data_IF_986590802261
#
_entry.id   IF_986590802261
#
_cell.length_a   1.000
_cell.length_b   1.000
_cell.length_c   1.000
_cell.angle_alpha   90.00
_cell.angle_beta   90.00
_cell.angle_gamma   90.00
#
_symmetry.space_group_name_H-M   'P 1'
#
loop_
_entity.id
_entity.type
_entity.pdbx_description
1 polymer ?
#
# COMPACT_ATOMS: atom_id res chain seq x y z
N UNK A 1 6.75 -6.26 19.24
CA UNK A 1 6.72 -5.87 17.37
C UNK A 1 5.02 -5.38 17.53
N UNK A 2 4.45 -4.25 16.92
CA UNK A 2 3.64 -4.08 16.52
C UNK A 2 3.09 -4.52 15.05
N UNK A 3 2.18 -4.63 15.05
CA UNK A 3 1.40 -5.18 13.70
C UNK A 3 0.72 -3.99 12.47
N UNK A 4 1.87 -3.47 11.42
CA UNK A 4 0.55 -2.26 11.09
C UNK A 4 0.18 -2.71 9.74
N UNK A 5 -1.26 -2.60 10.12
CA UNK A 5 -2.13 -2.81 8.88
C UNK A 5 -2.13 -1.51 8.08
N UNK A 6 -1.73 -2.11 6.90
CA UNK A 6 -1.34 -1.59 4.95
C UNK A 6 -2.48 -1.39 4.53
N UNK A 7 -3.41 -0.59 3.97
CA UNK A 7 -4.48 -0.93 3.04
C UNK A 7 -3.97 -1.23 1.37
N UNK A 8 -4.65 -2.51 0.73
CA UNK A 8 -4.07 -2.37 -0.58
C UNK A 8 -4.99 -1.70 -1.22
N UNK A 9 -4.31 -0.80 -1.96
CA UNK A 9 -4.55 0.23 -2.63
C UNK A 9 -4.61 -0.69 -4.68
N UNK A 10 -5.74 -0.48 -5.17
CA UNK A 10 -6.39 -1.10 -6.41
C UNK A 10 -6.03 0.39 -7.64
N UNK A 11 -4.42 -0.10 -8.54
CA UNK A 11 -4.40 0.59 -9.32
C UNK A 11 -4.79 0.13 -11.02
N UNK A 12 -5.51 1.19 -11.46
CA UNK A 12 -6.19 0.66 -13.01
C UNK A 12 -5.66 1.22 -13.99
N UNK A 13 -5.52 1.13 -15.37
CA UNK A 13 -5.10 1.83 -16.44
C UNK A 13 -6.17 2.83 -16.21
N UNK A 14 -5.70 4.39 -16.87
CA UNK A 14 -6.33 5.79 -16.62
C UNK A 14 -7.17 5.57 -18.21
N UNK A 15 -6.70 4.71 -19.10
CA UNK A 15 -7.34 4.49 -20.43
C UNK A 15 -8.77 3.33 -20.72
N UNK A 16 -8.48 2.34 -20.08
CA UNK A 16 -9.00 1.60 -20.04
C UNK A 16 -9.78 0.52 -19.11
N UNK A 17 -9.68 1.18 -18.28
CA UNK A 17 -9.85 0.88 -16.69
C UNK A 17 -9.58 -0.53 -15.96
N UNK A 18 -8.87 -1.06 -16.82
CA UNK A 18 -8.61 -2.12 -16.70
C UNK A 18 -7.79 -2.71 -15.39
N UNK A 19 -7.86 -3.38 -14.10
CA UNK A 19 -6.98 -3.31 -13.20
C UNK A 19 -5.67 -3.93 -13.64
N UNK A 20 -4.33 -3.17 -12.96
CA UNK A 20 -3.13 -3.19 -13.54
C UNK A 20 -2.45 -4.27 -12.10
N UNK A 21 -2.59 -3.72 -11.15
CA UNK A 21 -2.35 -4.19 -9.86
C UNK A 21 -3.08 -3.94 -8.74
N UNK A 22 -3.27 -4.83 -7.19
CA UNK A 22 -3.33 -4.52 -6.26
C UNK A 22 -2.48 -4.39 -5.43
N UNK A 23 -1.82 -3.31 -4.45
CA UNK A 23 -0.55 -3.47 -3.66
C UNK A 23 -0.38 -2.21 -3.13
N UNK A 24 0.40 -2.07 -1.98
CA UNK A 24 0.92 -0.44 -1.22
C UNK A 24 2.23 -0.09 -2.08
N UNK A 25 1.85 0.79 -2.32
CA UNK A 25 3.77 1.46 -2.98
C UNK A 25 3.81 2.71 -1.75
N UNK A 26 5.27 2.16 -1.07
CA UNK A 26 5.75 3.25 -0.51
C UNK A 26 6.88 3.21 -0.89
N UNK A 27 7.62 4.60 -0.63
CA UNK A 27 8.18 5.59 -1.35
C UNK A 27 8.91 5.26 -2.71
N UNK A 28 8.37 4.77 -3.76
CA UNK A 28 8.47 4.09 -4.96
C UNK A 28 7.42 4.74 -6.22
N UNK A 29 8.08 4.27 -7.31
CA UNK A 29 7.42 5.01 -8.50
C UNK A 29 7.48 3.41 -9.23
N UNK A 30 6.40 3.49 -10.25
CA UNK A 30 5.95 1.96 -10.56
C UNK A 30 5.03 2.24 -12.20
N UNK A 31 5.97 2.18 -13.34
CA UNK A 31 5.59 2.56 -14.70
C UNK A 31 5.09 1.24 -15.11
N UNK A 32 3.89 1.25 -15.02
CA UNK A 32 3.11 -0.01 -16.09
C UNK A 32 2.37 -0.08 -17.22
N UNK A 33 2.84 -0.44 -18.30
CA UNK A 33 2.28 -0.77 -19.89
C UNK A 33 1.05 -1.64 -19.65
N UNK A 34 0.04 -1.25 -20.08
CA UNK A 34 -1.40 -1.85 -19.96
C UNK A 34 -1.14 -2.94 -21.39
N UNK A 35 -1.48 -4.34 -20.88
CA UNK A 35 -1.60 -5.22 -21.90
C UNK A 35 -3.02 -5.22 -23.04
N UNK A 36 -3.74 -4.05 -22.56
CA UNK A 36 -4.93 -4.13 -23.51
C UNK A 36 -5.33 -2.90 -24.04
N UNK A 37 -4.55 -1.66 -24.04
CA UNK A 37 -4.42 -0.76 -24.89
C UNK A 37 -3.17 -0.09 -24.88
N UNK A 38 -2.38 -0.51 -24.80
CA UNK A 38 -0.73 -0.08 -24.45
C UNK A 38 -0.72 1.06 -23.83
N UNK A 39 -1.32 1.89 -23.17
CA UNK A 39 -0.68 3.12 -22.65
C UNK A 39 -0.01 2.62 -21.43
N UNK A 40 1.10 3.45 -21.27
CA UNK A 40 1.86 3.46 -20.01
C UNK A 40 1.31 4.10 -18.83
N UNK A 41 1.02 4.03 -17.76
CA UNK A 41 0.66 4.21 -16.52
C UNK A 41 1.63 4.37 -15.53
N UNK A 42 1.85 5.83 -14.90
CA UNK A 42 3.11 6.17 -13.73
C UNK A 42 1.94 5.99 -12.69
N UNK A 43 2.35 5.10 -11.42
CA UNK A 43 1.73 5.58 -10.06
C UNK A 43 2.63 6.06 -9.21
N UNK A 44 2.57 6.45 -8.55
CA UNK A 44 3.70 6.83 -7.24
C UNK A 44 2.96 6.35 -5.89
N UNK A 45 4.10 5.69 -5.14
CA UNK A 45 3.83 5.36 -4.22
C UNK A 45 3.76 6.41 -2.93
N UNK A 46 3.07 6.13 -1.67
CA UNK A 46 2.76 7.16 -0.71
C UNK A 46 4.29 6.96 0.20
N UNK A 47 4.61 8.80 1.29
CA UNK A 47 5.90 8.75 2.25
C UNK A 47 5.66 7.72 3.02
N UNK A 48 6.46 7.00 2.89
CA UNK A 48 6.75 5.54 4.27
C UNK A 48 6.79 6.14 5.16
N UNK A 49 7.19 7.44 5.87
CA UNK A 49 7.04 7.99 7.35
C UNK A 49 4.98 7.85 7.54
N UNK A 50 4.22 8.06 6.91
CA UNK A 50 3.18 7.96 6.73
C UNK A 50 2.37 6.73 6.93
N UNK A 51 3.08 5.91 6.33
CA UNK A 51 2.31 4.54 6.02
C UNK A 51 3.06 2.99 7.29
N UNK A 52 4.23 3.78 7.46
CA UNK A 52 4.74 2.97 8.17
C UNK A 52 5.41 3.67 9.28
N UNK A 53 4.73 3.09 10.42
CA UNK A 53 5.24 3.59 11.65
C UNK A 53 6.94 3.06 11.97
N UNK A 54 7.84 3.96 11.52
CA UNK A 54 9.13 3.07 11.61
C UNK A 54 10.06 3.80 12.89
N UNK A 55 8.94 5.36 13.40
CA UNK A 55 9.86 5.87 14.62
C UNK A 55 8.89 4.80 15.76
N UNK A 56 9.67 4.40 16.59
CA UNK A 56 9.12 3.88 18.11
C UNK A 56 8.21 5.03 18.82
N UNK A 57 8.02 6.27 18.64
CA UNK A 57 7.32 7.21 19.70
C UNK A 57 6.56 7.87 18.13
N UNK A 58 5.78 6.86 17.33
CA UNK A 58 4.43 7.25 16.62
C UNK A 58 2.87 7.39 18.00
N UNK A 59 2.41 8.19 17.62
CA UNK A 59 1.23 8.13 18.68
C UNK A 59 0.24 7.15 18.18
N UNK A 60 0.33 6.96 16.55
CA UNK A 60 -0.84 5.86 15.74
C UNK A 60 -0.28 4.38 16.17
N UNK A 61 0.89 4.07 16.67
CA UNK A 61 1.53 2.73 17.32
C UNK A 61 1.01 1.86 17.75
N UNK A 62 0.10 1.08 17.93
CA UNK A 62 -1.10 0.36 18.44
C UNK A 62 -0.12 -0.90 19.05
N UNK A 63 -0.13 -0.99 20.23
CA UNK A 63 0.95 -1.75 21.25
C UNK A 63 -0.06 -3.20 20.20
N UNK A 64 0.91 -4.25 20.27
CA UNK A 64 0.39 -5.69 19.81
C UNK A 64 -0.50 -6.38 20.89
N UNK A 65 -1.42 -6.29 21.19
CA UNK A 65 -2.14 -6.85 22.25
C UNK A 65 -2.62 -8.19 22.09
N UNK A 66 -1.88 -8.83 22.03
CA UNK A 66 -2.00 -10.56 21.97
C UNK A 66 -3.61 -10.55 22.52
N UNK A 67 -4.47 -11.01 22.03
CA UNK A 67 -6.23 -11.31 21.73
C UNK A 67 -5.71 -12.71 22.37
N UNK A 68 -5.17 -13.16 23.12
CA UNK A 68 -5.74 -14.28 24.06
C UNK A 68 -6.81 -14.83 24.01
N UNK A 69 -7.57 -15.83 23.04
CA UNK A 69 -8.97 -16.20 22.88
C UNK A 69 -9.19 -17.35 23.62
N UNK A 70 -9.71 -16.64 25.03
CA UNK A 70 -10.18 -17.86 25.72
C UNK A 70 -11.53 -18.77 25.21
N UNK A 71 -10.88 -19.94 25.61
CA UNK A 71 -12.10 -20.94 25.48
C UNK A 71 -11.65 -21.83 26.63
#
# INVERSE_FOLDING_TARGET
MGVVMMPLASYRCKQCGKLLLKATLVDSELEVKCNRCHAINIFKGADGCTLICLKDSCPHRIPAVRQAETL
#
